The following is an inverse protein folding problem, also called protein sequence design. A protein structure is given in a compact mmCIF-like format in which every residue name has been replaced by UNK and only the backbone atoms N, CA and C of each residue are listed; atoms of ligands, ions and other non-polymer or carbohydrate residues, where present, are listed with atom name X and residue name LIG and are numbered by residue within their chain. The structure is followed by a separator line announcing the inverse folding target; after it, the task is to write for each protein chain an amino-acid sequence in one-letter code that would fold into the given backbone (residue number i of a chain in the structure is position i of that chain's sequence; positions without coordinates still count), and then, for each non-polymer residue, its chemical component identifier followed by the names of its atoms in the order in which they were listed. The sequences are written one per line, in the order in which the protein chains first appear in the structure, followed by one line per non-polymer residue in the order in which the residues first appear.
data_IF_230331694813
#
_entry.id   IF_230331694813
#
_cell.length_a   1.000
_cell.length_b   1.000
_cell.length_c   1.000
_cell.angle_alpha   90.00
_cell.angle_beta   90.00
_cell.angle_gamma   90.00
#
_symmetry.space_group_name_H-M   'P 1'
#
loop_
_entity.id
_entity.type
_entity.pdbx_description
1 polymer ?
#
# COMPACT_ATOMS: atom_id res chain seq x y z
N UNK A 1 -3.47 7.25 1.31
CA UNK A 1 -3.18 8.35 1.46
C UNK A 1 -1.14 7.77 1.41
N UNK A 2 -0.13 8.83 0.79
CA UNK A 2 1.26 7.98 0.10
C UNK A 2 1.78 9.14 0.83
N UNK A 3 3.25 9.03 1.73
CA UNK A 3 3.98 9.94 2.22
C UNK A 3 5.38 9.59 1.77
N UNK A 4 5.98 10.16 1.38
CA UNK A 4 7.44 9.71 1.02
C UNK A 4 8.29 10.88 1.35
N UNK A 5 9.48 10.15 2.30
CA UNK A 5 10.30 11.19 3.07
C UNK A 5 11.71 10.43 1.96
N UNK A 6 12.52 11.15 1.57
CA UNK A 6 13.61 11.07 0.78
C UNK A 6 15.05 11.72 2.20
N UNK A 7 15.45 10.40 2.83
CA UNK A 7 16.50 10.44 3.27
C UNK A 7 17.69 10.09 2.92
N UNK A 8 18.07 10.01 1.45
CA UNK A 8 18.77 9.21 0.42
C UNK A 8 20.43 9.65 0.53
N UNK A 9 20.12 11.18 0.75
CA UNK A 9 21.88 12.24 1.08
C UNK A 9 22.24 11.77 2.33
N UNK A 10 21.25 11.35 3.04
CA UNK A 10 22.13 11.37 4.57
C UNK A 10 22.24 9.72 5.44
N UNK A 11 21.33 8.83 4.90
CA UNK A 11 21.40 7.34 5.12
C UNK A 11 21.11 6.23 3.98
N UNK A 12 20.97 6.69 2.59
CA UNK A 12 20.78 6.50 1.84
C UNK A 12 19.70 4.99 1.51
N UNK A 13 18.62 5.97 2.18
CA UNK A 13 16.96 5.82 2.28
C UNK A 13 16.11 6.37 1.99
N UNK A 14 14.70 5.79 1.36
CA UNK A 14 13.63 6.59 1.04
C UNK A 14 12.85 6.01 1.94
N UNK A 15 11.96 6.55 2.43
CA UNK A 15 10.54 5.33 3.34
C UNK A 15 9.34 5.94 2.42
N UNK A 16 8.56 5.01 2.30
CA UNK A 16 7.55 5.17 1.57
C UNK A 16 6.24 4.94 2.69
N UNK A 17 5.02 5.61 2.90
CA UNK A 17 4.14 5.53 4.34
C UNK A 17 2.84 5.06 2.94
N UNK A 18 2.38 3.84 2.83
CA UNK A 18 1.13 3.88 2.38
C UNK A 18 0.10 3.70 3.58
N UNK A 19 -0.79 4.74 3.94
CA UNK A 19 -2.08 4.74 4.78
C UNK A 19 -3.36 4.79 4.34
N UNK A 20 -3.94 3.58 4.23
CA UNK A 20 -5.34 3.51 4.24
C UNK A 20 -6.13 3.84 5.52
N UNK A 21 -6.54 5.06 5.66
CA UNK A 21 -7.53 5.86 7.00
C UNK A 21 -8.93 5.07 6.86
N UNK A 22 -9.54 4.08 5.91
CA UNK A 22 -10.68 3.74 5.67
C UNK A 22 -10.75 2.38 6.14
N UNK A 23 -9.93 1.25 6.23
CA UNK A 23 -9.36 0.24 6.67
C UNK A 23 -8.53 0.66 7.86
N UNK A 24 -7.73 1.38 8.00
CA UNK A 24 -7.03 1.70 9.41
C UNK A 24 -5.25 1.01 9.31
N UNK A 25 -4.95 0.71 7.98
CA UNK A 25 -4.08 -0.39 7.88
C UNK A 25 -2.59 0.91 7.52
N UNK A 26 -1.46 0.49 7.84
CA UNK A 26 -0.10 1.43 6.96
C UNK A 26 0.27 0.41 6.49
N UNK A 27 1.50 0.80 5.75
CA UNK A 27 2.64 -0.24 5.06
C UNK A 27 3.78 0.51 5.13
N UNK A 28 4.89 0.03 5.49
CA UNK A 28 5.98 1.29 5.27
C UNK A 28 6.75 0.58 4.69
N UNK A 29 7.32 1.03 3.35
CA UNK A 29 8.48 0.42 2.61
C UNK A 29 9.76 1.51 2.91
N UNK A 30 10.91 1.13 3.06
CA UNK A 30 12.39 1.33 3.14
C UNK A 30 12.98 0.83 1.99
N UNK A 31 13.06 1.94 1.04
CA UNK A 31 14.14 1.85 -0.34
C UNK A 31 15.48 2.46 -0.12
N UNK A 32 16.61 1.36 -0.57
CA UNK A 32 17.76 1.69 -0.64
C UNK A 32 17.95 2.04 -1.56
N UNK A 33 18.56 3.93 -1.57
CA UNK A 33 18.99 4.55 -2.66
C UNK A 33 20.24 5.59 -2.09
N UNK A 34 21.23 5.15 -2.68
CA UNK A 34 22.66 6.24 -1.76
C UNK A 34 22.15 7.29 -2.65
N UNK A 35 21.96 7.49 -3.89
CA UNK A 35 22.23 9.12 -4.65
C UNK A 35 20.72 8.71 -5.18
N UNK A 36 19.54 9.50 -5.22
CA UNK A 36 18.70 9.82 -5.49
C UNK A 36 18.50 11.17 -6.27
N UNK A 37 18.40 11.37 -7.76
CA UNK A 37 18.12 12.04 -8.33
C UNK A 37 16.90 12.78 -8.09
N UNK A 38 17.18 14.30 -7.47
CA UNK A 38 16.02 14.98 -7.09
C UNK A 38 14.70 14.96 -8.14
N UNK A 39 14.72 14.19 -9.37
CA UNK A 39 13.49 14.24 -10.33
C UNK A 39 12.98 13.25 -10.05
N UNK A 40 13.66 12.15 -9.67
CA UNK A 40 12.74 10.20 -10.11
C UNK A 40 13.44 9.81 -8.38
N UNK A 41 12.38 10.00 -6.89
CA UNK A 41 12.29 9.75 -6.15
C UNK A 41 12.52 8.53 -5.73
N UNK A 42 11.73 7.34 -6.42
CA UNK A 42 11.68 5.78 -6.60
C UNK A 42 11.27 5.73 -7.97
N UNK A 43 12.02 4.99 -8.80
CA UNK A 43 12.41 4.52 -9.55
C UNK A 43 11.06 3.55 -9.92
N UNK A 44 10.68 3.54 -11.79
CA UNK A 44 9.77 2.43 -11.68
C UNK A 44 10.04 0.87 -12.01
N UNK A 45 9.35 -0.12 -11.70
CA UNK A 45 10.08 -1.35 -11.65
C UNK A 45 10.11 -2.13 -10.61
N UNK A 46 10.32 -3.25 -10.75
CA UNK A 46 10.35 -4.23 -9.73
C UNK A 46 11.51 -4.18 -8.63
N UNK A 47 11.30 -4.00 -7.02
CA UNK A 47 12.46 -3.81 -6.28
C UNK A 47 12.22 -5.33 -5.06
N UNK A 48 13.28 -5.96 -5.17
CA UNK A 48 13.42 -6.81 -4.22
C UNK A 48 13.08 -7.06 -2.91
N UNK A 49 12.39 -7.12 -1.78
CA UNK A 49 12.23 -7.62 -0.56
C UNK A 49 13.61 -8.63 0.16
N UNK A 50 14.77 -7.68 0.48
CA UNK A 50 15.59 -8.85 0.74
C UNK A 50 16.24 -7.85 2.22
N UNK A 51 17.46 -8.58 3.02
CA UNK A 51 18.40 -7.84 3.61
C UNK A 51 19.96 -7.62 3.29
N UNK A 52 19.98 -7.51 1.99
CA UNK A 52 21.18 -6.30 1.71
C UNK A 52 21.31 -4.74 0.91
N UNK A 53 21.83 -4.17 1.47
CA UNK A 53 22.12 -2.95 1.34
C UNK A 53 22.40 -2.62 -0.20
N UNK A 54 21.76 -3.14 -1.01
CA UNK A 54 22.04 -2.14 -2.52
C UNK A 54 21.25 -1.87 -2.83
N UNK A 55 21.44 -0.66 -3.84
CA UNK A 55 20.68 0.46 -4.14
C UNK A 55 19.85 -0.20 -5.31
N UNK A 56 18.45 0.18 -5.14
CA UNK A 56 16.94 -0.39 -5.32
C UNK A 56 16.38 -1.43 -5.21
N UNK A 57 16.61 -1.69 -3.91
CA UNK A 57 16.35 -2.97 -2.96
C UNK A 57 15.51 -1.95 -1.95
N UNK A 58 14.78 -3.48 -1.44
CA UNK A 58 13.48 -2.99 0.23
C UNK A 58 13.99 -3.52 0.99
N UNK A 59 14.41 -2.70 2.07
CA UNK A 59 14.55 -3.41 3.55
C UNK A 59 13.76 -4.93 4.17
N UNK A 60 14.10 -5.67 4.12
CA UNK A 60 13.71 -6.74 4.92
C UNK A 60 13.16 -6.76 6.42
N UNK A 61 13.33 -8.06 7.17
CA UNK A 61 12.54 -7.68 8.42
C UNK A 61 13.86 -7.71 9.23
N UNK A 62 15.02 -7.93 8.54
CA UNK A 62 16.12 -7.93 9.59
C UNK A 62 16.66 -5.90 9.62
N UNK A 63 16.14 -5.06 8.52
CA UNK A 63 15.95 -4.35 8.31
C UNK A 63 17.67 -3.94 8.75
N UNK A 64 17.44 -2.42 9.03
CA UNK A 64 19.19 -1.73 9.00
C UNK A 64 18.89 -0.83 10.58
N UNK A 65 20.13 -1.21 11.48
CA UNK A 65 20.26 -0.65 12.65
C UNK A 65 20.06 0.86 12.37
N UNK A 66 19.32 1.66 13.08
CA UNK A 66 19.61 3.08 12.92
C UNK A 66 19.05 3.74 14.22
N UNK A 67 20.28 4.18 14.58
CA UNK A 67 20.25 5.27 16.05
C UNK A 67 19.66 3.93 17.12
N UNK A 68 20.13 2.69 17.13
CA UNK A 68 19.62 1.84 17.66
C UNK A 68 18.39 1.11 17.10
N UNK A 69 17.73 1.69 16.90
CA UNK A 69 16.34 0.69 16.20
C UNK A 69 16.62 0.03 14.78
N UNK A 70 16.06 -0.97 14.81
CA UNK A 70 15.73 -2.04 13.35
C UNK A 70 14.84 -0.85 12.65
N UNK A 71 14.95 -0.55 11.59
CA UNK A 71 13.75 -0.08 10.39
C UNK A 71 13.72 -1.01 9.37
N UNK A 72 12.61 -1.93 9.74
CA UNK A 72 12.22 -3.36 8.35
C UNK A 72 11.00 -2.42 7.88
N UNK A 73 10.55 -2.99 6.74
CA UNK A 73 9.66 -2.52 6.06
C UNK A 73 9.00 -3.26 6.75
N UNK A 74 7.42 -3.07 6.65
CA UNK A 74 6.35 -3.90 7.52
C UNK A 74 4.91 -3.00 7.43
N UNK A 75 3.87 -4.08 7.19
CA UNK A 75 2.52 -4.09 7.42
C UNK A 75 1.80 -3.71 9.02
N UNK A 76 1.13 -2.88 9.40
CA UNK A 76 0.87 -2.61 10.74
C UNK A 76 -0.79 -1.57 10.57
N UNK A 77 -1.47 -1.80 11.64
CA UNK A 77 -2.41 -1.44 11.92
C UNK A 77 -2.39 0.19 11.97
N UNK A 78 -3.12 1.33 11.83
CA UNK A 78 -2.59 2.60 11.74
C UNK A 78 -4.06 3.34 12.82
N UNK A 79 -4.25 3.65 13.69
CA UNK A 79 -5.20 4.37 15.29
C UNK A 79 -4.76 5.25 15.66
N UNK A 80 -5.78 6.30 15.15
CA UNK A 80 -5.87 7.93 15.38
C UNK A 80 -4.55 8.22 15.02
N UNK A 81 -4.04 8.15 14.10
CA UNK A 81 -2.60 8.79 13.73
C UNK A 81 -1.31 7.95 14.15
N UNK A 82 -1.57 6.58 14.69
CA UNK A 82 -0.44 5.92 15.47
C UNK A 82 -0.23 4.51 14.86
N UNK A 83 0.80 4.51 14.80
CA UNK A 83 0.86 3.01 14.25
C UNK A 83 0.90 1.85 15.44
N UNK A 84 0.08 1.19 14.95
CA UNK A 84 0.03 -0.06 16.42
C UNK A 84 0.14 -1.22 16.41
N UNK A 85 0.78 -2.46 17.40
CA UNK A 85 0.51 -3.36 17.18
C UNK A 85 -0.66 -4.50 16.72
N UNK A 86 -0.24 -5.48 15.67
CA UNK A 86 1.04 -6.19 15.63
C UNK A 86 1.49 -5.85 14.46
N UNK A 87 2.81 -5.50 14.40
CA UNK A 87 3.87 -5.54 13.39
C UNK A 87 3.97 -6.48 12.27
N UNK A 88 3.64 -6.60 11.13
CA UNK A 88 3.91 -7.75 10.30
C UNK A 88 5.13 -7.10 9.42
N UNK A 89 6.53 -7.56 9.58
CA UNK A 89 7.75 -7.50 9.07
C UNK A 89 7.56 -8.57 7.80
N UNK A 90 8.13 -7.74 6.74
CA UNK A 90 8.20 -8.58 5.19
C UNK A 90 9.61 -9.06 5.26
N UNK A 91 9.87 -10.45 4.89
CA UNK A 91 11.33 -10.93 5.28
C UNK A 91 11.41 -11.03 3.78
N UNK A 92 10.64 -11.45 2.86
CA UNK A 92 11.28 -11.52 1.52
C UNK A 92 9.96 -11.12 0.59
N UNK A 93 10.28 -10.83 -0.87
CA UNK A 93 9.34 -10.44 -1.92
C UNK A 93 9.77 -9.48 -3.17
N UNK A 94 8.50 -8.87 -3.35
CA UNK A 94 8.96 -7.64 -4.47
C UNK A 94 7.52 -6.78 -4.29
N UNK A 95 8.33 -5.20 -4.28
CA UNK A 95 7.48 -4.26 -4.47
C UNK A 95 7.42 -4.02 -6.15
N UNK A 96 6.38 -3.96 -6.89
CA UNK A 96 6.15 -3.05 -8.21
C UNK A 96 5.82 -2.03 -8.01
N UNK A 97 6.33 -0.76 -8.49
CA UNK A 97 6.10 0.50 -8.36
C UNK A 97 6.19 0.77 -9.85
N UNK A 98 4.53 1.31 -10.73
CA UNK A 98 4.72 2.20 -11.45
C UNK A 98 4.12 3.08 -11.45
N UNK A 99 4.07 4.02 -12.60
CA UNK A 99 3.12 5.71 -12.31
C UNK A 99 2.07 6.01 -13.50
N UNK A 100 1.25 6.29 -12.78
CA UNK A 100 -0.01 6.00 -13.32
C UNK A 100 -0.46 7.74 -13.98
N UNK A 101 -1.36 7.87 -15.06
CA UNK A 101 -1.14 8.98 -16.25
C UNK A 101 -0.87 10.52 -15.57
N UNK A 102 -1.32 10.41 -14.40
CA UNK A 102 -0.76 11.92 -13.57
C UNK A 102 0.43 11.60 -13.19
N UNK A 103 1.32 10.74 -12.73
CA UNK A 103 2.47 10.93 -12.25
C UNK A 103 2.91 10.40 -11.47
N UNK A 104 1.88 10.10 -10.40
CA UNK A 104 1.57 9.24 -9.15
C UNK A 104 1.67 8.10 -9.24
N UNK A 105 2.78 7.08 -7.91
CA UNK A 105 3.37 6.21 -8.11
C UNK A 105 2.33 5.19 -7.54
N UNK A 106 1.94 3.91 -8.04
CA UNK A 106 1.04 2.68 -7.25
C UNK A 106 2.24 1.93 -6.87
N UNK A 107 1.80 1.18 -6.35
CA UNK A 107 2.75 -0.07 -5.61
C UNK A 107 1.83 -1.22 -5.64
N UNK A 108 2.35 -2.53 -5.89
CA UNK A 108 1.86 -3.66 -5.62
C UNK A 108 3.10 -4.47 -4.79
N UNK A 109 2.78 -4.93 -3.59
CA UNK A 109 3.41 -5.52 -2.77
C UNK A 109 3.24 -7.01 -2.85
N UNK A 110 4.12 -7.83 -3.05
CA UNK A 110 4.14 -9.57 -2.46
C UNK A 110 5.11 -10.15 -2.19
N UNK A 111 4.63 -10.50 -0.75
CA UNK A 111 5.72 -10.50 0.06
C UNK A 111 5.31 -11.53 1.51
N UNK A 112 6.25 -11.97 1.59
CA UNK A 112 6.36 -12.99 2.80
C UNK A 112 6.47 -11.81 4.34
N UNK A 113 5.27 -12.77 5.11
CA UNK A 113 6.10 -12.03 6.72
C UNK A 113 6.88 -12.46 7.59
N UNK A 114 7.28 -11.94 8.48
CA UNK A 114 8.07 -12.85 8.94
C UNK A 114 7.56 -14.31 10.16
N UNK A 115 6.41 -14.67 9.81
CA UNK A 115 5.59 -15.99 10.42
C UNK A 115 5.16 -16.47 9.52
N UNK A 116 5.89 -16.27 7.83
CA UNK A 116 5.72 -16.77 6.81
C UNK A 116 4.35 -16.80 6.39
N UNK A 117 3.77 -15.77 6.61
CA UNK A 117 2.38 -15.81 6.02
C UNK A 117 2.83 -14.74 5.25
N UNK A 118 1.65 -15.16 3.53
CA UNK A 118 2.09 -14.39 2.43
C UNK A 118 1.13 -13.29 2.71
N UNK A 119 1.66 -11.75 1.81
CA UNK A 119 0.89 -10.78 2.46
C UNK A 119 0.98 -10.19 0.53
N UNK A 120 -0.43 -9.75 0.50
CA UNK A 120 -0.62 -9.24 -1.50
C UNK A 120 -1.25 -7.86 -0.72
N UNK A 121 -0.69 -6.56 -0.87
CA UNK A 121 -1.13 -5.76 -0.78
C UNK A 121 -1.23 -4.29 -2.65
N UNK A 122 -2.05 -4.08 -2.93
CA UNK A 122 -2.15 -2.98 -4.00
C UNK A 122 -2.28 -1.73 -3.40
N UNK A 123 -1.73 -0.93 -3.71
CA UNK A 123 -2.30 0.99 -3.70
C UNK A 123 -2.46 1.26 -4.93
N UNK A 124 -3.24 1.93 -5.83
CA UNK A 124 -3.13 2.55 -6.84
C UNK A 124 -3.75 4.11 -6.43
N UNK A 125 -3.06 4.84 -7.20
CA UNK A 125 -3.06 6.25 -6.54
C UNK A 125 -4.21 6.90 -7.24
N UNK A 126 -4.76 6.64 -8.26
CA UNK A 126 -6.33 6.72 -9.10
C UNK A 126 -6.90 6.28 -8.43
N UNK A 127 -7.04 5.57 -7.69
CA UNK A 127 -8.48 5.05 -6.68
C UNK A 127 -8.80 5.90 -5.30
N UNK A 128 -8.67 6.79 -5.85
CA UNK A 128 -9.86 7.80 -4.48
C UNK A 128 -11.21 8.10 -4.80
N UNK A 129 -11.64 7.11 -5.54
CA UNK A 129 -12.99 6.72 -6.31
C UNK A 129 -12.93 5.70 -5.88
N UNK A 130 -14.06 4.90 -5.37
CA UNK A 130 -14.57 3.34 -5.64
C UNK A 130 -14.64 3.50 -7.53
N UNK A 131 -13.58 3.13 -7.96
CA UNK A 131 -14.17 2.73 -9.41
C UNK A 131 -15.19 1.42 -9.37
N UNK A 132 -16.26 2.02 -9.65
CA UNK A 132 -17.03 0.84 -10.24
C UNK A 132 -16.60 -0.52 -11.16
N UNK A 133 -15.69 -1.29 -9.95
CA UNK A 133 -15.61 -2.56 -10.47
C UNK A 133 -17.12 -3.16 -10.77
N UNK A 134 -17.57 -2.66 -12.17
CA UNK A 134 -18.19 -3.89 -13.13
C UNK A 134 -18.29 -4.74 -12.69
N UNK A 135 -17.66 -5.22 -11.41
CA UNK A 135 -18.47 -7.28 -10.94
C UNK A 135 -19.70 -7.56 -12.07
N UNK A 136 -19.78 -7.49 -13.28
CA UNK A 136 -20.28 -7.96 -13.90
C UNK A 136 -21.09 -9.53 -13.87
N UNK A 137 -21.56 -9.57 -12.19
CA UNK A 137 -22.37 -10.76 -12.02
C UNK A 137 -23.67 -10.58 -12.35
N UNK A 138 -23.88 -11.48 -13.47
CA UNK A 138 -25.41 -11.51 -14.06
C UNK A 138 -26.21 -10.72 -13.13
N UNK A 139 -27.03 -9.70 -13.34
CA UNK A 139 -28.39 -9.41 -12.39
C UNK A 139 -27.88 -8.70 -11.42
N UNK A 140 -26.62 -8.40 -10.84
CA UNK A 140 -26.54 -7.78 -9.52
C UNK A 140 -25.55 -6.49 -10.45
N UNK A 141 -25.70 -4.81 -9.79
CA UNK A 141 -25.06 -3.60 -9.68
C UNK A 141 -24.84 -3.46 -8.53
N UNK A 142 -23.85 -3.05 -8.44
CA UNK A 142 -23.63 -1.73 -7.16
C UNK A 142 -23.63 0.25 -7.58
N UNK A 143 -24.00 0.22 -7.22
CA UNK A 143 -24.05 1.82 -7.38
C UNK A 143 -24.15 2.95 -6.25
N UNK A 144 -23.70 4.27 -6.18
CA UNK A 144 -24.03 5.11 -5.31
C UNK A 144 -24.69 5.96 -6.02
N UNK A 145 -26.11 6.12 -4.85
CA UNK A 145 -27.26 7.19 -5.09
C UNK A 145 -27.48 8.14 -4.24
N UNK A 146 -27.11 9.23 -4.57
CA UNK A 146 -27.08 10.21 -3.07
C UNK A 146 -26.21 9.97 -2.21
N UNK A 147 -24.78 9.74 -2.88
CA UNK A 147 -23.43 9.20 -1.59
C UNK A 147 -24.10 7.90 -0.70
N UNK A 148 -24.78 7.24 -0.96
CA UNK A 148 -25.22 5.78 -0.23
C UNK A 148 -24.70 4.91 -1.44
N UNK A 149 -23.70 4.02 -0.87
CA UNK A 149 -23.75 2.47 -1.39
C UNK A 149 -24.90 1.46 -1.20
N UNK A 150 -25.58 1.26 -2.75
CA UNK A 150 -26.56 0.52 -3.14
C UNK A 150 -26.40 -0.36 -4.02
N UNK A 151 -27.07 -1.74 -3.53
CA UNK A 151 -27.05 -2.88 -4.69
C UNK A 151 -28.63 -3.37 -5.56
N UNK A 152 -28.49 -3.14 -6.42
CA UNK A 152 -29.44 -3.53 -7.00
C UNK A 152 -29.13 -4.61 -8.13
N UNK A 153 -30.32 -5.88 -7.80
CA UNK A 153 -30.73 -6.79 -8.04
C UNK A 153 -32.01 -6.96 -8.46
N UNK A 154 -31.77 -8.07 -9.82
CA UNK A 154 -33.37 -7.64 -10.45
C UNK A 154 -34.29 -6.73 -10.39
N UNK A 155 -34.24 -5.80 -10.97
CA UNK A 155 -34.47 -4.35 -10.86
C UNK A 155 -34.86 -3.65 -9.23
N UNK A 156 -34.49 -4.55 -8.09
CA UNK A 156 -34.91 -4.10 -6.69
C UNK A 156 -33.02 -3.43 -6.18
N UNK A 157 -33.66 -2.21 -5.62
CA UNK A 157 -32.67 -1.53 -4.32
C UNK A 157 -32.67 -2.08 -3.13
N UNK A 158 -31.42 -2.50 -2.92
CA UNK A 158 -30.93 -2.93 -1.32
C UNK A 158 -29.94 -1.96 -0.87
N UNK A 159 -29.75 -1.24 0.41
CA UNK A 159 -28.90 -0.68 1.16
C UNK A 159 -27.90 -1.93 1.64
N UNK A 160 -26.65 -1.34 1.49
CA UNK A 160 -25.51 -1.91 1.92
C UNK A 160 -25.45 -3.16 3.51
N UNK A 161 -26.48 -3.17 3.70
CA UNK A 161 -26.75 -3.98 4.88
C UNK A 161 -28.20 -5.22 5.21
N UNK A 162 -28.20 -5.01 3.11
CA UNK A 162 -29.51 -5.98 2.90
C UNK A 162 -30.49 -5.64 2.77
N UNK A 163 -31.27 -4.56 3.38
CA UNK A 163 -32.54 -4.44 3.30
C UNK A 163 -33.00 -3.10 2.07
N UNK A 164 -34.16 -3.84 1.59
CA UNK A 164 -35.04 -3.26 0.27
C UNK A 164 -35.29 -1.58 0.51
N UNK A 165 -34.43 -0.73 -0.30
CA UNK A 165 -34.90 0.56 -0.15
C UNK A 165 -35.69 0.62 -0.95
N UNK A 166 -37.15 1.68 -0.65
CA UNK A 166 -38.63 1.97 -1.51
C UNK A 166 -37.88 3.33 -2.36
#
# INVERSE_FOLDING_TARGET
EVIINDFSADYGLISVQIIDSVVGDITALYFVYMESDAETIIPEGTHEINDTWFDGTVLASTGMEWDGSVVPSYYARYVDGWVAEPFYFFQTGTVEVTKNANGKLNFEINALNSCNIPVHIVYDAAGTGVENTDVNVEGIKKQLLDGRLVIIRDGKVYNAHGAQVK
#
